data_IF_939050908752
#
_entry.id   IF_939050908752
#
_cell.length_a   1.000
_cell.length_b   1.000
_cell.length_c   1.000
_cell.angle_alpha   90.00
_cell.angle_beta   90.00
_cell.angle_gamma   90.00
#
_symmetry.space_group_name_H-M   'P 1'
#
loop_
_entity.id
_entity.type
_entity.pdbx_description
1 polymer ?
#
# COMPACT_ATOMS: atom_id res chain seq x y z
N UNK A 1 -3.53 23.61 -102.01
CA UNK A 1 -4.22 24.85 -102.54
C UNK A 1 -4.32 25.30 -101.29
N UNK A 2 -3.90 26.58 -101.07
CA UNK A 2 -4.25 27.67 -100.48
C UNK A 2 -4.29 27.48 -98.94
N UNK A 3 -3.33 28.36 -97.97
CA UNK A 3 -3.43 29.49 -97.22
C UNK A 3 -4.28 29.84 -96.89
N UNK A 4 -5.00 30.18 -95.44
CA UNK A 4 -5.01 31.35 -94.76
C UNK A 4 -5.78 31.42 -93.61
N UNK A 5 -4.99 31.95 -92.69
CA UNK A 5 -5.52 32.70 -91.57
C UNK A 5 -6.82 32.92 -91.11
N UNK A 6 -7.35 33.19 -89.89
CA UNK A 6 -7.87 33.72 -89.39
C UNK A 6 -7.50 34.04 -87.40
N UNK A 7 -7.06 34.93 -87.04
CA UNK A 7 -7.40 34.93 -85.83
C UNK A 7 -8.50 35.67 -85.28
N UNK A 8 -8.62 35.37 -83.69
CA UNK A 8 -9.28 36.19 -82.84
C UNK A 8 -8.97 36.34 -81.76
N UNK A 9 -8.93 37.46 -81.13
CA UNK A 9 -8.61 37.22 -79.85
C UNK A 9 -9.85 37.65 -78.63
N UNK A 10 -9.87 36.89 -77.28
CA UNK A 10 -10.78 37.22 -76.71
C UNK A 10 -10.17 36.74 -75.05
N UNK A 11 -9.93 37.84 -73.80
CA UNK A 11 -9.88 37.20 -72.49
C UNK A 11 -9.40 36.71 -71.73
N UNK A 12 -9.16 37.54 -70.68
CA UNK A 12 -8.31 37.07 -69.21
C UNK A 12 -9.71 36.48 -68.71
N UNK A 13 -9.24 35.10 -68.08
CA UNK A 13 -10.72 34.58 -66.97
C UNK A 13 -9.06 35.04 -65.72
N UNK A 14 -9.08 35.74 -64.55
CA UNK A 14 -8.66 35.40 -63.69
C UNK A 14 -9.03 34.39 -62.60
N UNK A 15 -8.10 33.44 -62.44
CA UNK A 15 -8.46 32.16 -61.61
C UNK A 15 -7.84 32.60 -60.17
N UNK A 16 -9.31 33.19 -58.86
CA UNK A 16 -8.94 32.97 -58.06
C UNK A 16 -8.70 31.61 -57.38
N UNK A 17 -7.10 31.06 -56.97
CA UNK A 17 -7.39 29.92 -56.42
C UNK A 17 -7.94 30.17 -54.71
N UNK A 18 -8.50 29.28 -54.14
CA UNK A 18 -9.09 28.90 -52.92
C UNK A 18 -7.96 28.66 -52.03
N UNK A 19 -7.45 29.62 -51.06
CA UNK A 19 -6.84 29.57 -49.96
C UNK A 19 -7.17 28.41 -49.06
N UNK A 20 -7.04 27.10 -49.38
CA UNK A 20 -7.21 26.17 -47.70
C UNK A 20 -6.67 26.55 -46.58
N UNK A 21 -7.45 27.70 -45.61
CA UNK A 21 -7.25 27.07 -44.65
C UNK A 21 -6.74 26.10 -43.77
N UNK A 22 -5.84 25.34 -43.58
CA UNK A 22 -5.71 24.24 -42.66
C UNK A 22 -6.06 24.67 -41.05
N UNK A 23 -7.08 24.96 -40.47
CA UNK A 23 -6.78 25.00 -38.79
C UNK A 23 -6.67 23.74 -38.08
N UNK A 24 -5.38 24.05 -37.73
CA UNK A 24 -4.77 22.77 -36.90
C UNK A 24 -6.09 22.81 -35.71
N UNK A 25 -6.84 22.23 -35.19
CA UNK A 25 -6.67 21.45 -33.85
C UNK A 25 -6.17 20.69 -33.50
N UNK A 26 -5.00 21.82 -32.90
CA UNK A 26 -4.64 20.54 -31.64
C UNK A 26 -5.50 20.09 -30.51
N UNK A 27 -6.16 19.15 -30.63
CA UNK A 27 -7.12 18.64 -29.62
C UNK A 27 -5.89 18.40 -28.15
N UNK A 28 -5.87 18.93 -27.22
CA UNK A 28 -5.42 19.29 -26.18
C UNK A 28 -5.61 18.08 -25.56
N UNK A 29 -5.34 17.41 -25.64
CA UNK A 29 -5.48 15.51 -24.58
C UNK A 29 -4.87 16.09 -23.38
N UNK A 30 -6.04 16.68 -22.45
CA UNK A 30 -5.93 16.64 -20.98
C UNK A 30 -6.29 15.04 -19.79
N UNK A 31 -5.04 15.00 -20.42
CA UNK A 31 -4.94 13.42 -19.36
C UNK A 31 -4.81 13.79 -17.87
N UNK A 32 -6.22 13.69 -17.85
CA UNK A 32 -7.08 14.06 -16.09
C UNK A 32 -6.33 12.55 -15.67
N UNK A 33 -5.37 12.28 -15.10
CA UNK A 33 -5.07 11.55 -14.42
C UNK A 33 -6.13 11.48 -13.15
N UNK A 34 -6.39 9.68 -12.66
CA UNK A 34 -7.66 10.54 -11.30
C UNK A 34 -6.46 10.64 -10.14
N UNK A 35 -6.68 11.68 -9.50
CA UNK A 35 -5.85 12.02 -9.05
C UNK A 35 -6.32 10.97 -7.33
N UNK A 36 -5.56 10.16 -7.19
CA UNK A 36 -5.40 9.08 -6.39
C UNK A 36 -5.50 10.10 -5.05
N UNK A 37 -6.21 10.38 -4.41
CA UNK A 37 -6.67 10.79 -3.53
C UNK A 37 -5.03 10.59 -1.97
N UNK A 38 -3.90 11.22 -2.59
CA UNK A 38 -3.13 10.73 -1.69
C UNK A 38 -2.92 11.48 -0.42
N UNK A 39 -4.17 12.63 -0.12
CA UNK A 39 -4.07 13.58 1.18
C UNK A 39 -4.65 13.32 2.34
N UNK A 40 -5.44 12.02 2.26
CA UNK A 40 -6.16 11.59 3.40
C UNK A 40 -5.36 11.50 4.70
N UNK A 41 -4.21 11.52 5.31
CA UNK A 41 -3.70 11.29 6.82
C UNK A 41 -4.81 10.30 6.92
N UNK A 42 -4.22 8.96 7.83
CA UNK A 42 -5.09 8.68 8.48
C UNK A 42 -4.42 9.04 10.30
N UNK A 43 -5.71 9.40 10.73
CA UNK A 43 -5.75 9.94 11.94
C UNK A 43 -6.32 8.81 12.97
N UNK A 44 -5.67 8.20 13.94
CA UNK A 44 -5.87 7.80 15.04
C UNK A 44 -7.23 7.98 15.48
N UNK A 45 -8.48 7.10 15.85
CA UNK A 45 -9.40 7.41 16.40
C UNK A 45 -9.71 7.13 17.87
N UNK A 46 -9.44 7.78 19.10
CA UNK A 46 -10.06 6.92 20.03
C UNK A 46 -11.36 6.95 20.96
N UNK A 47 -11.52 5.94 21.72
CA UNK A 47 -12.70 6.07 22.46
C UNK A 47 -12.64 6.86 23.35
N UNK A 48 -13.42 7.69 24.08
CA UNK A 48 -13.32 8.44 25.80
C UNK A 48 -12.80 7.70 26.73
N UNK A 49 -12.39 6.23 26.51
CA UNK A 49 -11.87 5.16 27.75
C UNK A 49 -10.39 4.91 27.18
N UNK A 50 -9.69 6.10 26.19
CA UNK A 50 -8.62 6.02 25.00
C UNK A 50 -8.40 4.07 24.53
N UNK A 51 -9.34 4.00 24.06
CA UNK A 51 -9.32 2.73 23.23
C UNK A 51 -9.06 3.01 21.87
N UNK A 52 -7.91 2.18 20.62
CA UNK A 52 -7.91 2.60 19.57
C UNK A 52 -9.24 1.99 19.28
N UNK A 53 -10.00 2.85 18.14
CA UNK A 53 -10.98 2.88 17.00
C UNK A 53 -10.30 2.00 15.67
N UNK A 54 -11.20 0.74 15.60
CA UNK A 54 -10.68 0.41 14.37
C UNK A 54 -10.57 0.99 12.66
N UNK A 55 -9.84 1.15 12.09
CA UNK A 55 -9.88 2.58 11.32
C UNK A 55 -10.68 2.15 10.14
N UNK A 56 -11.76 3.34 9.71
CA UNK A 56 -13.04 2.74 9.57
C UNK A 56 -12.89 2.45 8.00
N UNK A 57 -13.92 1.72 7.20
CA UNK A 57 -13.85 0.85 6.14
C UNK A 57 -12.77 0.03 5.11
N UNK A 58 -11.90 -0.39 6.44
CA UNK A 58 -10.43 -0.95 6.40
C UNK A 58 -9.34 -0.52 5.52
N UNK A 59 -9.20 0.90 5.32
CA UNK A 59 -8.15 1.94 4.66
C UNK A 59 -7.46 1.32 4.81
N UNK A 60 -6.93 0.82 5.36
CA UNK A 60 -5.30 0.13 5.32
C UNK A 60 -5.14 -0.74 4.60
N UNK A 61 -6.14 -1.24 3.60
CA UNK A 61 -6.05 -2.28 2.68
C UNK A 61 -5.64 -1.61 1.64
N UNK A 62 -5.35 -0.25 1.26
CA UNK A 62 -5.09 0.71 0.05
C UNK A 62 -4.02 1.34 0.71
N UNK A 63 -3.30 1.14 1.64
CA UNK A 63 -1.76 2.01 2.48
C UNK A 63 -0.89 1.01 1.35
N UNK A 64 0.21 1.83 1.01
CA UNK A 64 1.50 1.26 0.90
C UNK A 64 1.85 -0.74 1.38
N UNK A 65 1.98 -0.89 0.83
CA UNK A 65 2.52 -2.58 1.13
C UNK A 65 3.96 -2.59 1.27
N UNK A 66 4.70 -3.03 2.47
CA UNK A 66 5.96 -3.05 2.83
C UNK A 66 6.77 -3.92 2.66
N UNK A 67 6.08 -5.39 2.99
CA UNK A 67 6.42 -6.26 3.10
C UNK A 67 5.59 -7.39 3.36
N UNK A 68 5.61 -8.91 3.09
CA UNK A 68 5.02 -10.29 3.99
C UNK A 68 6.10 -11.27 4.89
N UNK A 69 5.73 -11.84 5.71
CA UNK A 69 6.01 -12.71 6.14
C UNK A 69 5.26 -13.96 6.69
N UNK A 70 5.94 -15.57 6.77
CA UNK A 70 4.93 -16.44 7.01
C UNK A 70 5.42 -16.92 8.38
N UNK A 71 4.33 -17.61 9.19
CA UNK A 71 5.02 -18.76 10.21
C UNK A 71 3.90 -19.62 10.71
N UNK A 72 4.28 -20.81 9.54
CA UNK A 72 2.93 -21.38 9.66
C UNK A 72 2.89 -22.43 10.53
N UNK A 73 2.01 -22.91 11.29
CA UNK A 73 1.26 -23.61 12.60
C UNK A 73 2.13 -25.00 12.92
N UNK A 74 2.43 -25.63 11.35
CA UNK A 74 3.13 -26.74 11.30
C UNK A 74 4.50 -26.52 11.56
N UNK A 75 4.76 -25.58 11.71
CA UNK A 75 6.66 -25.71 11.45
C UNK A 75 6.49 -24.85 13.29
N UNK A 76 5.44 -24.53 13.62
CA UNK A 76 5.84 -23.98 15.06
C UNK A 76 4.90 -24.49 16.17
N UNK A 77 5.15 -25.89 16.33
CA UNK A 77 4.73 -26.86 17.46
C UNK A 77 2.82 -27.10 16.98
N UNK A 78 2.18 -26.61 15.77
CA UNK A 78 0.78 -26.54 15.32
C UNK A 78 0.05 -25.28 16.07
N UNK A 79 0.54 -24.68 16.74
CA UNK A 79 0.19 -23.24 17.43
C UNK A 79 1.40 -21.77 17.34
N UNK A 80 1.75 -20.87 16.04
CA UNK A 80 2.46 -20.02 15.72
C UNK A 80 2.08 -18.96 16.63
N UNK A 81 2.54 -17.85 17.11
CA UNK A 81 2.21 -16.96 18.31
C UNK A 81 1.52 -16.26 17.44
N UNK A 82 1.91 -15.94 15.85
CA UNK A 82 1.09 -15.11 15.60
C UNK A 82 0.71 -15.87 13.94
N UNK A 83 -1.03 -16.49 13.65
CA UNK A 83 -0.67 -17.47 12.76
C UNK A 83 -1.69 -16.88 11.42
N UNK A 84 -1.21 -16.92 10.06
CA UNK A 84 0.28 -17.24 9.70
C UNK A 84 1.27 -16.82 9.09
N UNK A 85 0.09 -16.03 7.62
CA UNK A 85 0.97 -15.09 7.37
C UNK A 85 0.29 -13.19 7.74
N UNK A 86 1.44 -12.52 7.55
CA UNK A 86 1.46 -10.95 8.11
C UNK A 86 1.97 -10.14 6.59
N UNK A 87 0.91 -9.55 6.96
CA UNK A 87 0.87 -8.49 5.66
C UNK A 87 1.17 -7.28 6.29
N UNK A 88 2.10 -6.10 6.21
CA UNK A 88 2.78 -4.69 6.51
C UNK A 88 2.22 -4.02 5.73
N UNK A 89 1.72 -2.80 6.03
CA UNK A 89 1.16 -1.92 5.22
C UNK A 89 1.92 -0.55 6.28
N UNK A 90 2.05 0.93 5.93
CA UNK A 90 2.39 1.85 6.19
C UNK A 90 1.86 2.65 5.45
N UNK A 91 0.76 4.09 6.65
CA UNK A 91 -0.04 4.71 6.14
C UNK A 91 0.64 5.68 5.13
N UNK A 92 0.36 6.25 4.07
CA UNK A 92 0.84 7.01 2.81
C UNK A 92 1.75 8.38 3.14
N UNK A 93 1.46 9.03 4.18
CA UNK A 93 1.93 9.97 4.62
C UNK A 93 3.46 9.59 5.32
N UNK A 94 3.52 8.22 6.02
CA UNK A 94 4.88 8.24 6.43
C UNK A 94 5.40 7.20 5.68
N UNK A 95 4.98 6.38 4.85
CA UNK A 95 5.49 6.49 3.48
C UNK A 95 6.18 7.35 2.93
N UNK A 96 5.66 8.56 2.40
CA UNK A 96 5.75 9.71 1.53
C UNK A 96 7.37 10.19 2.45
N UNK A 97 7.16 10.34 3.96
CA UNK A 97 8.44 10.76 4.70
C UNK A 97 9.37 10.48 4.56
N UNK A 98 8.91 8.54 4.95
CA UNK A 98 10.28 7.64 4.39
C UNK A 98 10.82 7.22 3.45
N UNK A 99 10.43 7.35 2.18
CA UNK A 99 11.30 7.58 1.19
C UNK A 99 11.99 9.10 1.27
N UNK A 100 11.89 9.96 1.45
CA UNK A 100 12.57 11.38 1.86
C UNK A 100 13.70 11.01 2.84
N UNK A 101 13.37 10.51 3.60
CA UNK A 101 14.21 10.87 4.87
C UNK A 101 15.21 9.38 5.27
N UNK A 102 14.54 8.98 5.05
CA UNK A 102 14.46 6.97 5.71
C UNK A 102 14.22 6.81 7.20
N UNK A 103 13.48 7.59 7.72
CA UNK A 103 12.85 7.96 9.22
C UNK A 103 11.38 8.17 9.02
N UNK A 104 10.91 7.40 10.22
CA UNK A 104 9.64 7.07 11.06
C UNK A 104 9.39 8.42 11.61
N UNK A 105 8.33 9.23 10.57
CA UNK A 105 7.89 10.56 11.33
C UNK A 105 7.01 9.87 12.94
N UNK A 106 6.99 11.16 13.56
CA UNK A 106 5.73 11.09 14.50
C UNK A 106 4.43 11.09 13.37
N UNK A 107 3.14 10.47 14.14
CA UNK A 107 2.35 10.20 14.21
C UNK A 107 2.26 8.77 12.51
N UNK A 108 3.45 8.35 12.55
CA UNK A 108 3.60 6.90 11.79
C UNK A 108 2.53 5.67 12.14
N UNK A 109 1.98 5.25 11.31
CA UNK A 109 1.20 4.01 11.35
C UNK A 109 1.65 3.20 11.06
N UNK A 110 1.71 1.70 10.94
CA UNK A 110 1.78 0.31 10.50
C UNK A 110 0.68 -0.31 10.82
N UNK A 111 0.14 -1.09 10.00
CA UNK A 111 -0.62 -1.82 10.16
C UNK A 111 -0.14 -2.98 9.37
N UNK A 112 -0.59 -4.15 10.68
CA UNK A 112 -0.56 -5.86 10.39
C UNK A 112 -1.73 -6.79 9.93
N UNK A 113 -1.93 -7.04 9.19
CA UNK A 113 -3.04 -8.12 8.73
C UNK A 113 -2.79 -9.42 8.70
N UNK A 114 -3.23 -10.29 9.14
CA UNK A 114 -2.74 -11.72 9.36
C UNK A 114 -3.51 -12.72 8.43
N UNK A 115 -3.32 -13.49 7.48
CA UNK A 115 -4.51 -15.02 7.16
C UNK A 115 -3.67 -16.01 7.80
N UNK A 116 -4.57 -17.24 7.44
CA UNK A 116 -4.12 -18.41 7.69
C UNK A 116 -3.19 -18.60 6.44
N UNK A 117 -2.57 -19.79 6.48
CA UNK A 117 -1.82 -20.74 5.25
C UNK A 117 -3.40 -21.13 4.93
N UNK A 118 -3.69 -21.46 3.37
CA UNK A 118 -4.61 -22.01 3.09
C UNK A 118 -4.07 -23.33 2.97
N UNK A 119 -5.05 -24.01 4.17
CA UNK A 119 -4.44 -25.96 4.09
C UNK A 119 -6.08 -26.27 3.61
N UNK A 120 -6.36 -27.25 2.39
CA UNK A 120 -7.28 -27.52 1.20
C UNK A 120 -7.34 -28.94 2.15
N UNK A 121 -7.75 -29.84 1.91
CA UNK A 121 -7.91 -31.38 1.91
C UNK A 121 -6.74 -31.68 1.21
N UNK A 122 -5.29 -32.06 1.89
CA UNK A 122 -4.55 -32.77 0.93
C UNK A 122 -3.21 -31.94 1.42
N UNK A 123 -3.19 -31.03 2.25
CA UNK A 123 -1.81 -30.10 2.28
C UNK A 123 -0.65 -31.22 3.87
N UNK A 124 0.31 -30.76 3.09
CA UNK A 124 1.59 -31.84 3.33
C UNK A 124 1.90 -31.55 4.77
N UNK A 125 3.08 -32.23 4.95
CA UNK A 125 3.08 -32.62 6.96
C UNK A 125 3.62 -31.72 7.36
N UNK A 126 4.58 -30.44 6.45
CA UNK A 126 4.64 -29.00 7.01
C UNK A 126 4.31 -27.89 6.75
N UNK A 127 2.54 -28.44 6.28
CA UNK A 127 1.65 -27.25 6.39
C UNK A 127 1.65 -26.30 4.70
N UNK A 128 2.38 -27.03 3.93
CA UNK A 128 2.48 -26.38 2.34
C UNK A 128 1.79 -27.20 1.51
N UNK A 129 1.42 -26.42 0.43
CA UNK A 129 0.57 -26.78 -0.65
C UNK A 129 1.23 -27.23 -1.81
N UNK A 130 0.82 -28.25 -2.50
CA UNK A 130 0.99 -28.39 -4.05
C UNK A 130 0.25 -27.22 -4.92
N UNK A 131 0.41 -26.02 -5.37
CA UNK A 131 -0.19 -25.45 -6.00
C UNK A 131 0.42 -24.94 -7.61
N UNK A 132 -0.57 -24.81 -8.76
CA UNK A 132 0.21 -24.56 -9.80
C UNK A 132 1.29 -23.87 -10.03
N UNK A 133 1.73 -23.02 -9.59
CA UNK A 133 3.05 -22.45 -9.12
C UNK A 133 4.54 -23.12 -8.73
N UNK A 134 3.98 -23.77 -8.05
CA UNK A 134 4.83 -24.94 -7.18
C UNK A 134 4.24 -25.72 -5.92
N UNK A 135 5.19 -25.90 -4.92
CA UNK A 135 4.53 -26.30 -3.27
C UNK A 135 5.21 -25.02 -2.66
N UNK A 136 4.25 -24.52 -1.48
CA UNK A 136 4.85 -23.39 -1.08
C UNK A 136 3.67 -23.15 -0.26
N UNK A 137 3.71 -21.95 0.44
CA UNK A 137 2.57 -21.30 1.36
C UNK A 137 1.44 -20.60 0.93
N UNK A 138 0.11 -20.52 0.87
CA UNK A 138 -0.38 -19.96 0.13
C UNK A 138 -1.40 -19.35 0.92
N UNK A 139 -1.67 -17.86 0.65
CA UNK A 139 -2.86 -17.50 1.61
C UNK A 139 -4.25 -17.88 1.30
N UNK A 140 -4.59 -18.06 2.86
CA UNK A 140 -6.29 -18.29 2.94
C UNK A 140 -6.81 -16.82 3.47
N UNK A 141 -7.56 -17.78 4.30
CA UNK A 141 -9.00 -17.22 5.12
C UNK A 141 -8.12 -15.42 6.54
N UNK A 142 -8.31 -14.53 6.07
CA UNK A 142 -8.42 -13.32 7.16
C UNK A 142 -8.02 -13.79 8.54
N UNK A 143 -7.08 -13.61 9.39
CA UNK A 143 -6.93 -14.41 10.93
C UNK A 143 -7.20 -13.18 12.05
N UNK A 144 -6.67 -12.01 11.49
CA UNK A 144 -6.26 -10.69 12.87
C UNK A 144 -6.16 -9.51 12.19
N UNK A 145 -6.02 -8.82 12.86
CA UNK A 145 -5.34 -7.21 12.55
C UNK A 145 -4.65 -6.49 13.95
N UNK A 146 -3.52 -5.98 13.42
CA UNK A 146 -2.78 -5.20 14.51
C UNK A 146 -2.46 -4.06 13.90
N UNK A 147 -2.13 -3.14 14.80
CA UNK A 147 -1.75 -1.52 14.18
C UNK A 147 -1.11 -0.78 15.25
N UNK A 148 0.28 -1.02 14.91
CA UNK A 148 1.29 -0.19 15.47
C UNK A 148 1.53 1.54 14.97
N UNK A 149 1.85 2.66 16.13
CA UNK A 149 1.53 3.84 15.98
C UNK A 149 2.81 4.29 17.09
N UNK A 150 3.26 5.16 16.33
CA UNK A 150 4.51 6.15 16.99
C UNK A 150 4.02 7.34 16.75
N UNK A 151 3.85 7.68 18.21
CA UNK A 151 3.37 9.43 18.81
C UNK A 151 4.13 9.69 20.19
N UNK A 152 5.09 10.48 20.05
CA UNK A 152 5.46 11.05 21.30
C UNK A 152 4.58 11.77 22.14
N UNK A 153 3.53 12.65 21.54
CA UNK A 153 2.26 12.93 22.07
C UNK A 153 1.38 12.04 22.70
N UNK A 154 1.52 10.97 22.27
CA UNK A 154 0.07 10.14 22.30
C UNK A 154 0.94 8.97 23.59
N UNK A 155 1.94 8.93 23.71
CA UNK A 155 2.88 8.00 24.12
C UNK A 155 4.55 8.36 24.77
N UNK A 156 4.34 8.80 25.45
CA UNK A 156 6.03 9.85 25.84
C UNK A 156 6.26 8.53 26.60
N UNK A 157 5.78 7.78 27.50
CA UNK A 157 6.35 6.96 28.58
C UNK A 157 6.45 5.70 27.59
N UNK A 158 6.28 5.42 26.51
CA UNK A 158 6.50 4.23 25.70
C UNK A 158 7.80 4.14 25.43
N UNK A 159 8.56 2.41 25.26
CA UNK A 159 9.77 2.60 24.69
C UNK A 159 9.86 2.92 22.64
N UNK A 160 10.53 4.25 22.39
CA UNK A 160 10.65 4.89 20.91
C UNK A 160 9.06 5.23 20.82
N UNK A 161 8.45 5.62 21.81
CA UNK A 161 7.03 6.36 21.68
C UNK A 161 6.14 5.78 20.39
N UNK A 162 6.43 4.42 20.56
CA UNK A 162 5.94 3.39 20.18
C UNK A 162 4.68 2.91 20.74
N UNK A 163 3.26 2.50 20.43
CA UNK A 163 2.16 1.72 21.12
C UNK A 163 1.62 0.40 19.94
N UNK A 164 1.32 -0.62 20.79
CA UNK A 164 0.71 -1.70 19.82
C UNK A 164 -0.80 -1.73 20.23
N UNK A 165 -1.28 -2.64 19.11
CA UNK A 165 -2.90 -2.55 19.21
C UNK A 165 -3.40 -3.77 18.61
N UNK A 166 -4.06 -5.08 19.34
CA UNK A 166 -4.77 -6.13 18.31
C UNK A 166 -6.11 -5.82 18.19
N UNK A 167 -6.67 -5.74 17.57
CA UNK A 167 -7.66 -6.22 17.45
C UNK A 167 -8.35 -7.65 17.64
N UNK A 168 -7.84 -8.36 17.53
CA UNK A 168 -7.96 -9.89 17.75
C UNK A 168 -7.11 -10.45 16.41
N UNK A 169 -6.74 -12.24 17.03
CA UNK A 169 -6.44 -12.73 16.25
C UNK A 169 -7.35 -14.36 15.94
N UNK A 170 -8.48 -13.22 15.24
CA UNK A 170 -9.45 -14.08 14.84
C UNK A 170 -9.84 -13.49 13.38
N UNK A 171 -10.96 -14.70 12.61
CA UNK A 171 -11.62 -14.26 11.38
C UNK A 171 -11.97 -12.83 11.53
N UNK A 172 -12.56 -12.35 10.42
CA UNK A 172 -13.51 -10.98 10.29
C UNK A 172 -15.00 -10.90 10.69
N UNK A 173 -15.76 -10.35 11.45
CA UNK A 173 -15.14 -8.95 11.57
C UNK A 173 -14.31 -8.73 12.61
N UNK A 174 -13.22 -7.99 12.86
CA UNK A 174 -12.10 -7.58 13.76
C UNK A 174 -12.64 -7.11 14.92
N UNK A 175 -12.15 -6.66 16.09
CA UNK A 175 -12.65 -6.12 17.32
C UNK A 175 -13.24 -4.35 16.44
N UNK A 176 -14.09 -3.69 16.98
CA UNK A 176 -14.59 -2.66 17.05
C UNK A 176 -13.21 -1.48 17.75
N UNK A 177 -12.67 -1.91 18.69
CA UNK A 177 -11.61 -1.11 19.40
C UNK A 177 -10.80 -1.98 20.20
N UNK A 178 -9.57 -1.28 20.56
CA UNK A 178 -8.51 -2.12 20.51
C UNK A 178 -7.90 -1.44 21.98
N UNK A 179 -7.31 -2.14 23.20
CA UNK A 179 -6.22 -1.20 24.08
C UNK A 179 -5.10 -1.69 23.54
N UNK A 180 -4.29 -0.34 24.58
CA UNK A 180 -2.92 -0.25 23.95
C UNK A 180 -2.38 -1.74 24.85
N UNK A 181 -1.29 -2.48 24.35
CA UNK A 181 -0.39 -3.19 24.73
C UNK A 181 0.38 -3.11 25.55
N UNK A 182 0.48 -3.79 26.72
CA UNK A 182 1.81 -3.69 27.79
C UNK A 182 2.99 -3.54 27.59
N UNK A 183 3.71 -2.84 27.23
CA UNK A 183 5.43 -2.70 27.02
C UNK A 183 6.04 -3.97 26.73
N UNK A 184 5.80 -4.71 27.93
CA UNK A 184 6.31 -5.86 28.26
C UNK A 184 5.90 -6.69 26.76
N UNK A 185 4.93 -6.88 26.27
CA UNK A 185 3.95 -7.96 25.62
C UNK A 185 4.31 -7.40 23.92
N UNK A 186 5.06 -6.61 23.91
CA UNK A 186 5.42 -6.05 22.24
C UNK A 186 6.61 -5.24 22.16
N UNK A 187 6.80 -4.08 22.59
CA UNK A 187 7.89 -2.88 22.64
C UNK A 187 9.21 -3.73 22.91
N UNK A 188 9.07 -4.91 24.03
CA UNK A 188 10.29 -5.45 24.49
C UNK A 188 10.76 -6.18 23.39
N UNK A 189 10.04 -6.66 22.84
CA UNK A 189 10.86 -7.52 21.75
C UNK A 189 11.08 -6.74 20.16
N UNK A 190 10.25 -6.26 19.95
CA UNK A 190 11.18 -4.92 19.00
C UNK A 190 11.80 -4.16 19.07
N UNK A 191 12.12 -3.67 20.51
CA UNK A 191 13.28 -3.40 20.66
C UNK A 191 14.74 -4.21 20.60
N UNK A 192 14.96 -4.82 21.28
CA UNK A 192 15.52 -5.91 21.20
C UNK A 192 15.88 -6.31 19.55
N UNK A 193 15.11 -6.49 18.68
CA UNK A 193 15.48 -7.44 17.09
C UNK A 193 14.92 -6.45 15.97
N UNK A 194 13.87 -5.72 16.24
CA UNK A 194 13.98 -4.71 15.04
C UNK A 194 15.39 -4.06 14.45
N UNK A 195 15.56 -4.26 13.11
CA UNK A 195 16.42 -3.76 12.56
C UNK A 195 16.59 -1.94 12.75
N UNK A 196 15.54 -1.13 12.92
CA UNK A 196 15.14 0.20 12.63
C UNK A 196 14.08 1.12 13.72
N UNK A 197 14.53 1.64 14.63
CA UNK A 197 12.93 1.94 15.31
C UNK A 197 12.15 0.97 15.35
N UNK A 198 12.10 0.06 16.26
CA UNK A 198 11.30 -1.10 16.33
C UNK A 198 10.51 -1.22 15.44
N UNK A 199 10.88 -0.79 14.05
CA UNK A 199 10.23 -1.36 13.11
C UNK A 199 11.36 -2.49 12.30
N UNK A 200 11.18 -3.84 12.35
CA UNK A 200 11.47 -5.05 11.70
C UNK A 200 11.90 -4.65 10.18
N UNK A 201 12.58 -3.93 9.93
CA UNK A 201 12.76 -3.46 8.57
C UNK A 201 13.69 -4.34 7.66
N UNK A 202 14.30 -4.96 8.83
CA UNK A 202 15.28 -6.07 7.94
C UNK A 202 14.62 -7.53 6.92
N UNK A 203 12.78 -7.11 7.36
CA UNK A 203 12.25 -8.21 6.50
C UNK A 203 11.01 -7.51 5.90
N UNK A 204 11.31 -6.18 5.53
CA UNK A 204 10.20 -4.94 4.68
C UNK A 204 11.34 -4.43 3.50
N UNK A 205 11.41 -5.54 2.44
CA UNK A 205 12.42 -4.69 1.21
C UNK A 205 11.85 -3.52 0.47
N UNK A 206 10.86 -3.69 0.51
CA UNK A 206 9.82 -1.95 0.10
C UNK A 206 10.58 -1.15 0.98
N UNK A 207 10.43 -0.93 2.06
CA UNK A 207 11.00 -0.09 3.07
C UNK A 207 12.76 0.27 3.09
N UNK A 208 13.49 -0.48 2.53
CA UNK A 208 14.53 -0.82 2.42
C UNK A 208 15.28 -0.22 1.21
N UNK A 209 14.39 -0.33 0.10
CA UNK A 209 14.90 -0.24 -1.07
C UNK A 209 14.11 1.24 -1.14
N UNK A 210 13.04 1.82 -0.73
CA UNK A 210 12.63 3.36 -0.70
C UNK A 210 13.78 4.31 0.17
N UNK A 211 14.36 3.53 1.32
CA UNK A 211 15.06 4.54 2.22
C UNK A 211 15.83 5.32 2.08
N UNK A 212 16.32 7.08 2.07
CA UNK A 212 16.72 7.62 1.39
C UNK A 212 16.86 8.67 -0.25
N UNK A 213 16.04 8.01 -0.91
CA UNK A 213 15.93 8.10 -2.32
C UNK A 213 16.49 8.18 -2.95
N UNK A 214 16.53 6.44 -3.15
CA UNK A 214 17.31 5.77 -4.49
C UNK A 214 16.14 5.80 -5.58
#
# INVERSE_FOLDING_TARGET
MFLRKTSLNSKLLTIVAPISIVVGLAALSINIAPAVAQDASYQPEFTDDKMLKLPRGKIWREWPFVGSLVTPNALNGGEAPFPEHHMVYIDPVSWSHYKETGEFREGTVLAKELTLVRAPDGANEDGSTDEISGTGYFMGEFSGFEITIKSEELYPDEPGNWAYYTFGHHAEPYAETAVRQPAEACNACHEASAAEDFVFTQFYPVLRAAKGGN
#
